data_IF_240688528446
#
_entry.id   IF_240688528446
#
_cell.length_a   1.000
_cell.length_b   1.000
_cell.length_c   1.000
_cell.angle_alpha   90.00
_cell.angle_beta   90.00
_cell.angle_gamma   90.00
#
_symmetry.space_group_name_H-M   'P 1'
#
loop_
_entity.id
_entity.type
_entity.pdbx_description
1 polymer ?
#
# COMPACT_ATOMS: atom_id res chain seq x y z
N UNK A 1 -10.93 2.65 34.18
CA UNK A 1 -9.58 2.22 35.07
C UNK A 1 -9.00 2.16 32.91
N UNK A 2 -7.64 3.40 32.71
CA UNK A 2 -7.61 3.33 31.22
C UNK A 2 -6.53 1.55 31.69
N UNK A 3 -6.57 0.97 30.11
CA UNK A 3 -5.96 -0.41 29.79
C UNK A 3 -4.84 0.33 29.22
N UNK A 4 -3.63 -0.06 29.96
CA UNK A 4 -2.12 0.33 29.71
C UNK A 4 -1.94 -0.76 29.02
N UNK A 5 -1.83 -0.92 27.71
CA UNK A 5 -1.08 -2.19 27.00
C UNK A 5 0.70 -2.23 27.13
N UNK A 6 1.28 -3.34 28.08
CA UNK A 6 1.88 -3.48 28.72
C UNK A 6 3.11 -3.70 27.55
N UNK A 7 2.38 -4.54 26.44
CA UNK A 7 3.58 -5.01 25.28
C UNK A 7 3.50 -3.67 24.13
N UNK A 8 4.73 -3.05 23.87
CA UNK A 8 5.66 -2.46 22.87
C UNK A 8 4.95 -2.93 21.36
N UNK A 9 4.77 -1.64 20.79
CA UNK A 9 4.07 -2.08 19.37
C UNK A 9 4.71 -1.00 18.42
N UNK A 10 5.11 -1.90 17.63
CA UNK A 10 5.83 -1.05 15.63
C UNK A 10 4.82 0.27 15.87
N UNK A 11 4.82 1.15 15.70
CA UNK A 11 4.50 2.66 15.07
C UNK A 11 5.53 2.90 13.79
N UNK A 12 4.39 3.88 13.07
CA UNK A 12 4.63 4.43 12.37
C UNK A 12 3.77 5.59 11.75
N UNK A 13 5.16 6.79 11.95
CA UNK A 13 4.38 8.18 11.80
C UNK A 13 4.49 9.00 10.99
N UNK A 14 3.42 10.08 10.47
CA UNK A 14 4.48 11.20 9.54
C UNK A 14 4.46 12.43 9.75
N UNK A 15 5.52 12.98 9.50
CA UNK A 15 5.69 14.30 9.80
C UNK A 15 6.15 15.39 8.38
N UNK A 16 5.55 16.35 8.25
CA UNK A 16 5.58 17.76 6.76
C UNK A 16 6.38 18.57 7.50
N UNK A 17 7.31 19.04 6.69
CA UNK A 17 8.40 20.21 6.75
C UNK A 17 7.23 21.74 6.40
N UNK A 18 5.86 21.93 6.03
CA UNK A 18 5.68 22.56 5.41
C UNK A 18 6.05 24.28 6.31
N UNK A 19 5.85 24.18 7.32
CA UNK A 19 5.84 25.29 8.57
C UNK A 19 7.49 25.65 9.10
N UNK A 20 8.22 24.75 8.06
CA UNK A 20 9.92 24.58 8.65
C UNK A 20 10.70 25.25 8.18
N UNK A 21 11.63 26.12 8.53
CA UNK A 21 12.80 26.78 7.75
C UNK A 21 14.22 25.90 7.82
N UNK A 22 13.61 24.40 6.63
CA UNK A 22 14.83 23.91 6.17
C UNK A 22 16.01 24.62 5.84
N UNK A 23 17.14 24.25 6.64
CA UNK A 23 18.39 24.96 6.23
C UNK A 23 19.21 24.10 5.63
N UNK A 24 19.34 23.87 4.38
CA UNK A 24 20.09 23.19 3.52
C UNK A 24 22.09 23.59 3.55
N UNK A 25 23.05 22.58 3.97
CA UNK A 25 24.66 22.89 3.35
C UNK A 25 24.97 22.10 2.67
N UNK A 26 24.71 22.47 1.65
CA UNK A 26 25.30 22.00 0.15
C UNK A 26 26.53 21.00 0.38
N UNK A 27 27.66 22.03 1.06
CA UNK A 27 29.18 21.29 1.09
C UNK A 27 28.81 20.30 1.92
N UNK A 28 28.43 20.31 2.87
CA UNK A 28 28.36 18.93 3.98
C UNK A 28 27.01 18.08 3.82
N UNK A 29 26.22 18.24 3.14
CA UNK A 29 25.46 17.70 2.57
C UNK A 29 24.42 17.28 4.02
N UNK A 30 23.89 18.53 4.61
CA UNK A 30 23.35 18.14 5.69
C UNK A 30 22.19 19.08 5.54
N UNK A 31 21.32 18.48 5.84
CA UNK A 31 19.95 19.07 5.80
C UNK A 31 19.22 19.43 7.29
N UNK A 32 19.18 20.78 7.70
CA UNK A 32 19.05 20.98 9.24
C UNK A 32 17.72 21.49 9.87
N UNK A 33 17.24 21.17 10.87
CA UNK A 33 15.92 21.70 11.23
C UNK A 33 14.78 20.58 10.48
N UNK A 34 15.20 19.33 10.31
CA UNK A 34 14.31 18.22 9.95
C UNK A 34 13.45 18.07 11.54
N UNK A 35 12.18 18.07 11.01
CA UNK A 35 10.97 17.80 11.90
C UNK A 35 11.04 15.85 12.06
N UNK A 36 11.30 15.34 12.83
CA UNK A 36 11.31 13.65 12.95
C UNK A 36 9.87 12.77 13.78
N UNK A 37 9.19 14.15 14.37
CA UNK A 37 7.51 13.93 15.16
C UNK A 37 7.14 14.87 16.04
N UNK A 38 6.28 15.16 15.72
CA UNK A 38 5.30 15.95 16.35
C UNK A 38 4.20 15.22 17.70
N UNK A 39 3.76 16.54 18.58
CA UNK A 39 3.56 16.26 19.72
C UNK A 39 2.32 15.20 19.33
N UNK A 40 1.37 15.58 18.02
CA UNK A 40 -0.12 15.06 17.65
C UNK A 40 0.17 14.44 16.32
N UNK A 41 0.29 13.13 16.33
CA UNK A 41 0.35 12.17 15.15
C UNK A 41 -1.02 12.33 14.67
N UNK A 42 -0.88 12.09 13.12
CA UNK A 42 -2.17 12.03 12.32
C UNK A 42 -3.23 10.92 11.99
N UNK A 43 -2.29 9.93 12.91
CA UNK A 43 -2.66 8.57 13.09
C UNK A 43 -3.40 8.45 14.26
N UNK A 44 -3.82 9.84 15.29
CA UNK A 44 -4.93 10.01 16.11
C UNK A 44 -4.41 9.75 17.43
N UNK A 45 -2.79 10.06 17.76
CA UNK A 45 -2.24 9.55 18.71
C UNK A 45 -1.20 10.56 19.18
N UNK A 46 -1.28 10.43 20.49
CA UNK A 46 -0.76 11.67 21.27
C UNK A 46 0.72 11.09 21.72
N UNK A 47 1.76 12.15 21.66
CA UNK A 47 3.38 12.00 22.55
C UNK A 47 2.90 13.06 23.52
N UNK A 48 3.64 12.14 24.86
CA UNK A 48 4.22 13.11 25.81
C UNK A 48 5.07 13.85 25.85
N UNK A 49 5.32 15.13 25.96
CA UNK A 49 6.31 15.63 25.90
C UNK A 49 7.75 15.00 26.43
N UNK A 50 7.53 14.72 27.91
CA UNK A 50 8.63 13.82 28.37
C UNK A 50 8.69 12.19 27.61
N UNK A 51 8.38 11.77 27.01
CA UNK A 51 7.86 10.86 26.40
C UNK A 51 8.86 11.04 25.24
N UNK A 52 9.15 12.23 24.61
CA UNK A 52 9.47 12.66 23.38
C UNK A 52 11.13 12.94 23.88
N UNK A 53 11.39 13.33 25.26
CA UNK A 53 12.70 14.21 25.95
C UNK A 53 13.73 13.02 25.72
N UNK A 54 12.75 11.46 26.67
CA UNK A 54 13.74 9.83 26.66
C UNK A 54 13.88 9.53 25.72
N UNK A 55 13.33 9.88 24.55
CA UNK A 55 13.17 9.09 22.69
C UNK A 55 14.22 9.71 21.88
N UNK A 56 14.85 11.18 22.56
CA UNK A 56 15.21 12.30 21.50
C UNK A 56 16.87 11.33 21.77
N UNK A 57 17.14 10.93 22.50
CA UNK A 57 18.77 9.91 22.43
C UNK A 57 18.87 8.67 21.60
N UNK A 58 17.47 8.38 21.13
CA UNK A 58 17.23 6.92 20.73
C UNK A 58 17.17 7.45 18.51
N UNK A 59 17.05 8.52 18.67
CA UNK A 59 17.22 8.87 17.40
C UNK A 59 18.68 8.96 16.66
N UNK A 60 19.31 9.54 17.56
CA UNK A 60 21.03 10.06 17.12
C UNK A 60 21.55 8.42 16.52
N UNK A 61 21.78 9.18 15.24
CA UNK A 61 22.60 7.91 14.40
C UNK A 61 21.61 6.79 13.78
N UNK A 62 20.58 7.11 13.94
CA UNK A 62 19.03 6.99 13.12
C UNK A 62 19.43 6.66 11.83
N UNK A 63 19.40 5.52 11.29
CA UNK A 63 19.25 5.27 9.66
C UNK A 63 18.05 6.01 8.97
N UNK A 64 18.43 6.60 8.01
CA UNK A 64 17.51 7.40 6.89
C UNK A 64 17.14 6.35 5.69
N UNK A 65 16.13 5.63 5.09
CA UNK A 65 16.23 5.34 4.22
C UNK A 65 14.96 6.10 2.87
N UNK A 66 14.67 5.71 1.80
CA UNK A 66 13.78 6.79 0.95
C UNK A 66 12.90 5.63 1.01
N UNK A 67 11.62 5.82 1.23
CA UNK A 67 9.86 5.12 1.48
C UNK A 67 10.02 4.10 2.38
N UNK A 68 8.80 3.87 2.55
CA UNK A 68 8.59 2.24 3.44
C UNK A 68 8.92 1.27 2.94
N UNK A 69 9.33 -0.18 3.34
CA UNK A 69 9.22 -1.08 2.93
C UNK A 69 7.66 -1.20 2.46
N UNK A 70 7.57 -1.88 1.17
CA UNK A 70 6.29 -2.23 0.28
C UNK A 70 5.14 -3.64 1.28
N UNK A 71 5.65 -3.82 2.21
CA UNK A 71 5.16 -5.07 3.23
C UNK A 71 5.45 -4.81 4.36
N UNK A 72 5.73 -5.80 5.28
CA UNK A 72 6.20 -6.01 6.64
C UNK A 72 6.72 -4.46 7.14
N UNK A 73 6.37 -3.55 8.27
CA UNK A 73 7.16 -2.53 8.44
C UNK A 73 8.51 -3.21 9.09
N UNK A 74 8.70 -4.41 9.85
CA UNK A 74 9.75 -4.82 10.44
C UNK A 74 10.90 -5.89 9.05
N UNK A 75 10.41 -5.68 7.80
CA UNK A 75 11.37 -6.02 6.98
C UNK A 75 13.01 -5.16 6.83
N UNK A 76 13.75 -6.18 6.20
CA UNK A 76 14.93 -5.52 5.92
C UNK A 76 14.99 -4.46 4.89
N UNK A 77 15.66 -3.57 4.91
CA UNK A 77 15.64 -2.28 3.68
C UNK A 77 16.32 -2.79 3.23
N UNK A 78 16.14 -2.45 1.78
CA UNK A 78 17.28 -2.71 0.66
C UNK A 78 18.96 -1.55 0.71
N UNK A 79 19.62 -1.42 0.58
CA UNK A 79 21.06 -0.55 0.35
C UNK A 79 20.64 0.84 -0.11
N UNK A 80 20.26 0.52 -1.74
CA UNK A 80 19.47 0.99 -2.05
C UNK A 80 18.80 2.64 -1.72
N UNK A 81 17.91 1.94 -0.89
CA UNK A 81 16.77 2.82 -0.27
C UNK A 81 17.77 3.91 1.28
N UNK A 82 18.91 3.07 1.68
CA UNK A 82 19.97 3.89 2.65
C UNK A 82 20.30 5.33 2.03
N UNK A 83 19.52 6.62 2.16
CA UNK A 83 19.72 7.77 1.85
C UNK A 83 20.81 8.25 2.66
N UNK A 84 20.97 8.06 4.34
CA UNK A 84 21.60 9.15 4.92
C UNK A 84 21.52 8.54 6.33
N UNK A 85 21.51 9.45 7.61
CA UNK A 85 21.34 9.35 8.82
C UNK A 85 21.05 10.61 9.96
N UNK A 86 20.24 10.02 11.24
CA UNK A 86 20.14 11.40 11.74
C UNK A 86 21.16 11.90 12.65
N UNK A 87 21.30 13.35 13.09
CA UNK A 87 22.20 13.70 14.02
C UNK A 87 21.84 15.08 14.42
N UNK A 88 22.09 15.18 15.73
CA UNK A 88 21.78 16.25 16.72
C UNK A 88 20.42 16.57 17.14
N UNK A 89 20.09 15.33 17.92
CA UNK A 89 18.36 15.48 17.88
C UNK A 89 18.17 16.61 18.91
N UNK A 90 17.41 16.75 18.94
CA UNK A 90 16.95 18.30 19.93
C UNK A 90 15.31 18.02 19.79
N UNK A 91 14.82 18.17 21.07
CA UNK A 91 13.39 18.42 21.64
C UNK A 91 12.84 20.00 21.42
N UNK A 92 12.03 20.50 20.97
CA UNK A 92 11.99 21.78 20.84
C UNK A 92 10.18 21.61 21.62
N UNK A 93 9.70 22.37 22.79
CA UNK A 93 8.80 22.15 23.46
C UNK A 93 7.71 22.91 23.14
N UNK A 94 6.92 21.74 23.13
CA UNK A 94 5.27 22.34 22.12
C UNK A 94 5.33 22.30 20.98
N UNK A 95 6.39 21.63 19.80
CA UNK A 95 6.53 21.56 18.59
C UNK A 95 7.03 19.74 18.59
N UNK A 96 7.61 19.29 19.08
CA UNK A 96 8.23 18.03 18.71
C UNK A 96 9.81 17.56 18.38
N UNK A 97 10.29 16.95 18.10
CA UNK A 97 11.51 16.43 17.92
C UNK A 97 12.21 16.80 16.37
N UNK A 98 13.36 17.33 16.34
CA UNK A 98 13.97 17.54 15.26
C UNK A 98 15.67 17.52 15.32
N UNK A 99 15.99 17.53 14.17
CA UNK A 99 17.22 17.28 14.02
C UNK A 99 18.05 17.80 12.29
N UNK A 100 19.23 17.14 12.41
CA UNK A 100 19.58 17.28 10.85
C UNK A 100 19.96 15.94 10.54
N UNK A 101 19.58 15.79 9.17
CA UNK A 101 19.49 14.51 8.41
C UNK A 101 21.03 14.96 7.52
N UNK A 102 21.99 14.15 7.46
CA UNK A 102 23.11 14.14 6.83
C UNK A 102 23.07 12.60 5.99
N UNK A 103 22.91 13.48 4.71
CA UNK A 103 22.47 12.61 3.39
C UNK A 103 23.63 12.72 2.58
N UNK A 104 23.65 11.04 2.05
CA UNK A 104 24.85 10.80 0.50
C UNK A 104 24.77 11.44 -0.49
N UNK A 105 25.92 12.40 -0.97
CA UNK A 105 25.10 13.32 -1.92
C UNK A 105 25.42 12.67 -3.77
N UNK A 106 26.30 11.22 -2.86
CA UNK A 106 25.84 9.87 -4.69
C UNK A 106 24.56 9.59 -4.44
N UNK A 107 23.95 9.63 -3.52
CA UNK A 107 22.55 9.26 -3.52
C UNK A 107 21.93 9.35 -4.88
N UNK A 108 21.23 8.55 -5.85
CA UNK A 108 20.37 8.58 -6.69
C UNK A 108 19.50 9.93 -7.01
N UNK A 109 18.72 10.02 -5.13
CA UNK A 109 17.81 10.82 -5.18
C UNK A 109 18.23 12.26 -4.41
N UNK A 110 19.69 12.29 -4.13
CA UNK A 110 20.37 13.31 -3.36
C UNK A 110 20.17 14.42 -4.22
N UNK A 111 19.96 15.06 -5.46
CA UNK A 111 19.91 16.50 -5.95
C UNK A 111 18.14 16.93 -5.83
N UNK A 112 17.76 15.42 -6.11
CA UNK A 112 16.05 15.89 -6.18
C UNK A 112 15.91 16.44 -4.51
N UNK A 113 16.18 15.60 -3.22
CA UNK A 113 15.83 16.00 -1.96
C UNK A 113 16.21 17.57 -1.72
N UNK A 114 17.63 18.08 -2.65
CA UNK A 114 17.88 19.31 -2.60
C UNK A 114 17.27 20.24 -2.84
N UNK A 115 16.71 19.75 -4.34
CA UNK A 115 15.71 20.55 -4.78
C UNK A 115 14.67 20.96 -3.83
N UNK A 116 13.69 20.02 -3.39
CA UNK A 116 12.61 19.66 -2.67
C UNK A 116 13.01 20.61 -1.25
N UNK A 117 14.00 20.85 -0.38
CA UNK A 117 14.31 21.20 0.24
C UNK A 117 14.39 23.01 -0.07
N UNK A 118 14.78 22.93 -1.11
CA UNK A 118 14.93 24.70 -1.04
C UNK A 118 13.40 25.24 -1.84
N UNK A 119 12.83 24.30 -3.16
CA UNK A 119 11.60 25.27 -3.64
C UNK A 119 10.36 25.03 -3.19
N UNK A 120 10.83 23.15 -2.61
CA UNK A 120 9.05 23.06 -2.63
C UNK A 120 9.24 21.96 -1.13
N UNK A 121 9.70 22.62 0.28
CA UNK A 121 10.01 21.37 1.67
C UNK A 121 8.46 20.55 1.56
N UNK A 122 7.71 20.83 1.46
CA UNK A 122 6.10 20.11 0.99
C UNK A 122 6.39 18.76 1.00
N UNK A 123 7.04 19.06 -0.16
CA UNK A 123 7.10 17.52 -1.21
C UNK A 123 7.79 16.43 -0.38
N UNK A 124 8.35 16.79 0.70
CA UNK A 124 9.16 15.32 1.18
C UNK A 124 8.78 15.54 2.94
N UNK A 125 8.75 14.58 3.61
CA UNK A 125 8.61 15.01 4.76
C UNK A 125 9.12 13.47 5.39
N UNK A 126 9.75 13.15 6.87
CA UNK A 126 10.21 12.20 7.51
C UNK A 126 8.78 11.52 8.23
N UNK A 127 8.82 9.96 8.09
CA UNK A 127 8.19 9.25 8.93
C UNK A 127 8.91 8.38 9.91
N UNK A 128 8.66 7.92 10.94
CA UNK A 128 9.60 7.48 11.95
C UNK A 128 9.45 5.66 11.84
N UNK A 129 9.92 4.92 11.77
CA UNK A 129 9.53 3.60 12.71
C UNK A 129 10.26 3.30 13.64
N UNK A 130 9.22 3.11 14.43
CA UNK A 130 10.06 2.78 16.45
C UNK A 130 8.79 1.87 16.92
N UNK A 131 9.87 1.37 18.15
CA UNK A 131 8.78 0.54 19.25
C UNK A 131 8.03 1.35 20.33
N UNK A 132 7.06 1.07 20.29
CA UNK A 132 6.64 2.22 21.54
C UNK A 132 5.66 1.70 22.67
N UNK A 133 5.44 1.95 23.78
CA UNK A 133 4.78 1.44 24.81
C UNK A 133 3.40 2.93 24.85
N UNK A 134 2.21 2.18 24.43
CA UNK A 134 0.96 2.73 24.78
C UNK A 134 0.35 2.52 25.54
N UNK A 135 -0.49 3.39 25.62
CA UNK A 135 -2.24 3.29 26.62
C UNK A 135 -3.29 4.23 25.91
N UNK A 136 -4.55 3.33 25.64
CA UNK A 136 -5.93 4.39 25.45
C UNK A 136 -6.08 5.05 26.76
N UNK A 137 -6.46 6.14 26.42
CA UNK A 137 -6.95 7.16 27.40
C UNK A 137 -8.06 8.28 26.49
N UNK A 138 -9.37 8.46 27.33
CA UNK A 138 -10.39 9.17 26.66
C UNK A 138 -10.50 9.01 25.04
N UNK A 139 -10.49 7.63 24.50
CA UNK A 139 -10.12 7.30 23.26
C UNK A 139 -9.74 8.01 22.99
N UNK A 140 -8.32 8.17 22.78
CA UNK A 140 -7.39 8.18 22.06
C UNK A 140 -5.73 7.55 22.59
N UNK A 141 -5.27 7.17 22.10
CA UNK A 141 -3.50 6.51 22.15
C UNK A 141 -2.91 7.26 22.21
N UNK A 142 -2.07 7.39 23.63
CA UNK A 142 -1.34 8.39 24.15
C UNK A 142 0.12 7.07 23.94
N UNK A 143 1.12 8.31 23.60
CA UNK A 143 2.50 7.14 23.72
C UNK A 143 3.16 7.38 24.44
N UNK A 144 3.34 7.03 25.88
CA UNK A 144 4.01 6.66 27.09
C UNK A 144 5.40 7.19 26.80
N UNK A 145 6.10 6.13 25.69
CA UNK A 145 7.41 5.93 25.97
C UNK A 145 7.68 5.45 24.44
N UNK A 146 8.56 5.99 24.04
CA UNK A 146 9.89 5.21 22.54
C UNK A 146 10.86 4.15 23.18
N UNK A 147 10.67 3.39 22.87
CA UNK A 147 11.46 2.16 23.55
C UNK A 147 12.90 1.72 22.78
N UNK A 148 12.56 2.07 21.29
CA UNK A 148 13.13 1.61 19.66
C UNK A 148 13.08 2.52 18.70
N UNK A 149 14.41 3.23 18.41
CA UNK A 149 13.93 3.74 16.98
C UNK A 149 14.80 3.13 16.10
N UNK A 150 13.80 1.88 15.15
CA UNK A 150 14.52 1.55 13.81
C UNK A 150 15.09 2.07 12.57
N UNK A 151 14.41 2.99 12.38
CA UNK A 151 14.90 3.83 11.08
C UNK A 151 13.29 5.19 11.26
N UNK A 152 13.95 6.51 10.38
CA UNK A 152 13.22 7.51 9.74
C UNK A 152 13.28 7.26 8.54
N UNK A 153 12.18 7.13 7.34
CA UNK A 153 12.13 7.02 6.48
C UNK A 153 11.32 8.49 5.33
N UNK A 154 12.48 8.94 4.45
CA UNK A 154 11.93 10.22 3.59
C UNK A 154 11.02 9.70 2.73
N UNK A 155 9.90 10.24 3.05
CA UNK A 155 8.30 10.18 1.91
C UNK A 155 7.92 11.08 1.01
N UNK A 156 7.28 11.19 -0.04
CA UNK A 156 7.15 11.79 -1.31
C UNK A 156 5.76 12.61 -0.67
N UNK A 157 4.90 11.89 0.13
CA UNK A 157 3.66 12.25 0.95
C UNK A 157 4.02 12.16 1.62
N UNK A 158 4.25 12.98 2.95
CA UNK A 158 4.67 12.88 4.61
C UNK A 158 3.15 13.64 4.95
N UNK A 159 1.98 12.97 4.55
CA UNK A 159 0.35 12.69 4.55
C UNK A 159 0.22 14.45 3.97
N UNK A 160 -0.34 14.64 3.06
CA UNK A 160 -0.51 15.77 2.50
C UNK A 160 -1.25 16.95 3.41
N UNK A 161 -1.00 18.29 3.17
CA UNK A 161 -2.07 19.46 3.73
C UNK A 161 -3.52 19.29 3.31
N UNK A 162 -4.18 19.62 4.40
CA UNK A 162 -5.29 20.56 3.46
C UNK A 162 -4.85 21.44 2.66
N UNK A 163 -5.51 21.80 1.52
CA UNK A 163 -4.67 22.62 0.40
C UNK A 163 -5.39 24.18 0.24
N UNK A 164 -4.29 25.08 0.44
CA UNK A 164 -4.17 26.55 -0.57
C UNK A 164 -5.91 27.75 -0.08
N UNK A 165 -6.63 27.36 0.73
CA UNK A 165 -7.58 28.75 1.15
C UNK A 165 -7.67 28.80 2.68
N UNK A 166 -7.20 28.41 3.59
CA UNK A 166 -7.50 28.87 4.91
C UNK A 166 -6.72 29.94 4.67
N UNK A 167 -6.94 30.62 4.02
CA UNK A 167 -6.97 32.48 4.88
C UNK A 167 -7.77 33.28 4.67
N UNK A 168 -8.89 32.42 5.11
CA UNK A 168 -10.41 33.43 6.14
C UNK A 168 -11.09 32.52 6.27
N UNK A 169 -11.71 32.14 7.99
CA UNK A 169 -12.34 31.95 8.34
C UNK A 169 -12.52 31.97 9.92
N UNK A 170 -12.10 33.15 10.97
CA UNK A 170 -12.33 33.08 12.33
C UNK A 170 -13.96 32.41 11.88
N UNK A 171 -14.24 31.47 13.30
CA UNK A 171 -15.57 31.05 13.57
C UNK A 171 -16.25 30.69 13.00
N UNK A 172 -17.11 29.29 13.24
CA UNK A 172 -18.42 28.40 12.80
C UNK A 172 -18.20 27.75 11.43
N UNK A 173 -18.43 26.58 11.35
CA UNK A 173 -19.24 25.58 10.98
C UNK A 173 -18.67 24.07 11.28
N UNK A 174 -18.98 23.77 12.42
CA UNK A 174 -18.91 21.50 11.87
C UNK A 174 -19.91 21.36 10.53
N UNK A 175 -19.51 20.98 9.46
CA UNK A 175 -19.54 20.27 8.74
C UNK A 175 -19.22 18.82 8.06
N UNK A 176 -19.95 17.94 8.40
CA UNK A 176 -19.58 16.07 8.59
C UNK A 176 -19.35 16.15 7.59
N UNK A 177 -19.75 16.41 6.26
CA UNK A 177 -19.91 16.03 4.95
C UNK A 177 -18.79 16.26 3.75
N UNK A 178 -18.45 16.88 4.08
CA UNK A 178 -16.78 16.91 3.39
C UNK A 178 -15.85 16.13 3.36
N UNK A 179 -15.80 15.86 4.56
CA UNK A 179 -14.78 14.39 5.04
C UNK A 179 -14.78 13.42 4.46
N UNK A 180 -16.15 13.28 4.99
CA UNK A 180 -16.81 11.56 3.83
C UNK A 180 -16.88 12.19 2.72
N UNK A 181 -16.97 13.18 2.03
CA UNK A 181 -16.73 13.52 0.30
C UNK A 181 -15.04 12.85 0.10
N UNK A 182 -14.21 13.39 0.75
CA UNK A 182 -12.91 13.09 0.43
C UNK A 182 -12.43 11.72 1.04
N UNK A 183 -12.74 10.99 1.90
CA UNK A 183 -12.47 9.88 2.17
C UNK A 183 -13.52 8.47 1.09
N UNK A 184 -14.25 9.15 0.12
CA UNK A 184 -15.32 8.55 -0.62
C UNK A 184 -14.42 8.44 -1.86
N UNK A 185 -14.15 9.60 -2.14
CA UNK A 185 -12.73 9.57 -3.07
C UNK A 185 -11.28 9.41 -3.45
N UNK A 186 -10.79 8.85 -1.97
CA UNK A 186 -9.62 8.60 -1.52
C UNK A 186 -9.94 7.22 -1.35
N UNK A 187 -11.06 6.17 -1.14
CA UNK A 187 -11.37 5.28 -1.43
C UNK A 187 -11.54 4.77 -2.79
N UNK A 188 -12.33 5.48 -3.81
CA UNK A 188 -12.02 5.47 -5.18
C UNK A 188 -10.76 5.21 -5.88
N UNK A 189 -9.82 6.34 -5.37
CA UNK A 189 -8.72 6.43 -6.55
C UNK A 189 -8.04 5.19 -5.81
N UNK A 190 -7.81 4.35 -4.55
CA UNK A 190 -7.49 3.36 -4.19
C UNK A 190 -7.87 2.60 -4.87
N UNK A 191 -9.25 2.29 -4.94
CA UNK A 191 -10.00 1.41 -5.60
C UNK A 191 -9.66 1.12 -7.62
N UNK A 192 -9.55 2.44 -8.65
CA UNK A 192 -8.97 2.27 -8.91
C UNK A 192 -7.36 1.87 -9.54
N UNK A 193 -6.39 2.56 -8.49
CA UNK A 193 -5.21 1.81 -8.92
C UNK A 193 -4.63 0.29 -8.49
N UNK A 194 -5.85 -0.48 -7.50
CA UNK A 194 -5.83 -1.75 -7.18
C UNK A 194 -6.08 -2.21 -8.93
N UNK A 195 -7.56 -1.61 -9.06
CA UNK A 195 -7.89 -2.41 -10.40
C UNK A 195 -6.56 -2.25 -11.52
N UNK A 196 -5.91 -0.94 -12.01
CA UNK A 196 -5.16 -0.63 -12.80
C UNK A 196 -3.88 -1.68 -12.77
N UNK A 197 -3.63 -2.37 -11.60
CA UNK A 197 -2.52 -2.72 -11.07
C UNK A 197 -2.67 -4.18 -11.46
N UNK A 198 -4.34 -4.85 -11.12
CA UNK A 198 -4.58 -6.18 -11.56
C UNK A 198 -4.98 -6.71 -12.87
N UNK A 199 -4.77 -5.35 -13.73
CA UNK A 199 -5.50 -5.50 -15.28
C UNK A 199 -3.90 -5.64 -15.90
N UNK A 200 -2.81 -4.80 -15.68
CA UNK A 200 -1.97 -4.66 -16.19
C UNK A 200 -0.95 -5.95 -15.48
N UNK A 201 -1.02 -6.87 -14.52
CA UNK A 201 0.20 -8.15 -14.27
C UNK A 201 -1.26 -9.36 -14.66
N UNK A 202 -2.60 -8.66 -15.08
CA UNK A 202 -2.81 -9.84 -15.97
C UNK A 202 -2.50 -10.16 -17.44
N UNK A 203 -2.49 -8.80 -17.84
CA UNK A 203 -1.76 -8.45 -19.01
C UNK A 203 -0.28 -8.97 -19.06
N UNK A 204 0.12 -8.76 -18.44
CA UNK A 204 2.38 -9.25 -18.53
C UNK A 204 2.07 -10.97 -18.30
N UNK A 205 0.78 -11.47 -17.65
CA UNK A 205 1.01 -13.13 -17.97
C UNK A 205 -0.23 -13.60 -18.99
N UNK A 206 -0.27 -12.68 -20.07
CA UNK A 206 -0.87 -12.81 -21.32
C UNK A 206 -2.87 -13.13 -21.07
N UNK A 207 -3.40 -13.14 -19.68
CA UNK A 207 -4.78 -12.69 -19.03
C UNK A 207 -5.19 -11.48 -19.78
N UNK A 208 -6.48 -12.02 -20.50
CA UNK A 208 -7.22 -10.82 -20.67
C UNK A 208 -9.02 -10.98 -19.95
N UNK A 209 -9.00 -9.97 -18.93
CA UNK A 209 -10.70 -10.03 -18.44
C UNK A 209 -11.39 -9.16 -19.63
N UNK A 210 -12.33 -9.55 -19.19
CA UNK A 210 -13.58 -9.04 -20.51
C UNK A 210 -13.99 -10.46 -22.10
N UNK A 211 -15.00 -10.41 -22.24
CA UNK A 211 -16.69 -10.01 -21.77
C UNK A 211 -17.41 -11.14 -22.74
N UNK A 212 -16.89 -11.97 -23.39
CA UNK A 212 -18.09 -12.28 -24.43
C UNK A 212 -17.22 -13.73 -24.89
N UNK A 213 -17.56 -15.26 -24.33
CA UNK A 213 -17.62 -16.07 -24.58
C UNK A 213 -15.81 -16.78 -24.50
N UNK A 214 -15.18 -16.55 -24.23
CA UNK A 214 -13.62 -16.99 -24.12
C UNK A 214 -12.56 -16.29 -23.39
N UNK A 215 -12.96 -16.36 -22.13
CA UNK A 215 -11.96 -15.14 -21.41
C UNK A 215 -11.09 -16.54 -20.39
N UNK A 216 -10.35 -16.03 -20.12
CA UNK A 216 -8.93 -16.84 -19.72
C UNK A 216 -9.44 -16.50 -17.89
N UNK A 217 -10.49 -15.49 -18.03
CA UNK A 217 -10.49 -15.05 -16.13
C UNK A 217 -11.80 -14.69 -15.97
N UNK A 218 -12.32 -15.92 -15.75
CA UNK A 218 -13.57 -15.57 -14.83
C UNK A 218 -13.85 -14.60 -13.75
N UNK A 219 -15.17 -14.59 -13.51
CA UNK A 219 -16.16 -12.99 -13.04
C UNK A 219 -15.24 -12.93 -11.37
N UNK A 220 -15.37 -13.88 -10.92
CA UNK A 220 -14.76 -14.77 -9.34
C UNK A 220 -13.29 -14.61 -8.82
N UNK A 221 -12.47 -14.87 -10.07
CA UNK A 221 -11.34 -14.78 -9.74
C UNK A 221 -11.21 -13.36 -10.29
N UNK A 222 -11.26 -12.54 -11.07
CA UNK A 222 -11.11 -11.20 -11.06
C UNK A 222 -12.00 -10.75 -9.48
N UNK A 223 -12.84 -10.97 -9.08
CA UNK A 223 -13.09 -10.17 -7.79
C UNK A 223 -11.88 -10.86 -6.81
N UNK A 224 -11.73 -12.01 -6.70
CA UNK A 224 -10.61 -12.60 -5.47
C UNK A 224 -9.43 -11.63 -6.10
N UNK A 225 -9.26 -11.65 -6.80
CA UNK A 225 -7.52 -10.35 -7.14
C UNK A 225 -7.89 -9.17 -6.66
N UNK A 226 -9.07 -8.16 -6.94
CA UNK A 226 -9.54 -6.98 -6.63
C UNK A 226 -9.26 -7.50 -5.08
N UNK A 227 -9.79 -7.89 -4.42
CA UNK A 227 -9.33 -7.97 -2.64
C UNK A 227 -8.64 -8.29 -2.29
N UNK A 228 -7.43 -9.12 -2.90
CA UNK A 228 -6.11 -9.21 -2.57
C UNK A 228 -5.40 -8.26 -2.40
N UNK A 229 -4.76 -8.02 -0.76
CA UNK A 229 -4.34 -6.85 -0.34
C UNK A 229 -2.63 -7.03 -0.58
N UNK A 230 -2.49 -8.29 -0.59
CA UNK A 230 -0.62 -8.68 -0.64
C UNK A 230 -0.20 -8.46 -2.42
N UNK A 231 0.77 -7.85 -2.93
CA UNK A 231 1.19 -8.30 -3.63
C UNK A 231 1.78 -9.45 -4.31
N UNK A 232 2.27 -10.10 -3.22
CA UNK A 232 2.96 -11.24 -3.95
C UNK A 232 1.97 -12.45 -3.72
N UNK A 233 0.92 -12.60 -3.44
CA UNK A 233 -0.32 -13.75 -2.84
C UNK A 233 -0.50 -13.24 -4.60
N UNK A 234 -1.45 -11.61 -4.74
CA UNK A 234 -1.59 -11.58 -6.02
C UNK A 234 -1.01 -12.13 -7.19
N UNK A 235 0.25 -11.48 -7.14
CA UNK A 235 1.10 -12.28 -8.47
C UNK A 235 1.10 -13.91 -8.19
N UNK A 236 1.50 -14.69 -7.22
CA UNK A 236 1.12 -15.81 -7.40
C UNK A 236 -0.05 -16.62 -7.88
N UNK A 237 -1.19 -16.10 -7.73
CA UNK A 237 -2.23 -15.91 -7.99
C UNK A 237 -2.78 -16.47 -9.36
N UNK A 238 -1.94 -14.83 -10.18
CA UNK A 238 -1.86 -14.83 -11.52
C UNK A 238 -0.77 -16.01 -12.09
N UNK A 239 0.05 -16.41 -11.93
CA UNK A 239 1.43 -16.90 -12.26
C UNK A 239 0.52 -18.37 -12.26
N UNK A 240 0.05 -18.45 -11.51
CA UNK A 240 -0.72 -20.19 -11.05
C UNK A 240 -2.03 -20.44 -11.97
N UNK A 241 -3.03 -19.06 -12.10
CA UNK A 241 -4.22 -19.30 -13.16
C UNK A 241 -3.12 -19.47 -14.65
N UNK A 242 -2.54 -18.76 -15.12
CA UNK A 242 -1.90 -18.53 -16.59
C UNK A 242 -1.20 -20.41 -16.71
N UNK A 243 -0.66 -20.54 -15.86
CA UNK A 243 0.58 -21.97 -15.77
C UNK A 243 -1.14 -22.77 -16.31
N UNK A 244 -1.96 -23.21 -15.31
CA UNK A 244 -2.98 -23.80 -15.44
C UNK A 244 -4.12 -23.82 -16.93
N UNK A 245 -4.03 -22.76 -17.03
CA UNK A 245 -4.67 -22.59 -18.37
C UNK A 245 -3.36 -22.69 -19.92
N UNK A 246 -2.68 -22.78 -19.54
CA UNK A 246 -1.20 -23.05 -20.46
C UNK A 246 -1.43 -24.62 -20.78
N UNK A 247 -1.26 -25.24 -19.40
CA UNK A 247 -1.38 -27.04 -18.96
C UNK A 247 -2.80 -27.39 -19.70
N UNK A 248 -3.96 -26.71 -19.32
CA UNK A 248 -5.31 -27.04 -20.16
C UNK A 248 -5.32 -27.34 -21.66
N UNK A 249 -4.84 -25.92 -22.28
CA UNK A 249 -4.73 -25.53 -23.44
C UNK A 249 -3.78 -26.94 -24.23
N UNK A 250 -2.91 -27.62 -23.33
CA UNK A 250 -1.60 -28.13 -24.13
C UNK A 250 -2.25 -29.63 -24.07
N UNK A 251 -3.22 -29.93 -23.10
CA UNK A 251 -4.06 -31.63 -23.07
C UNK A 251 -5.62 -31.56 -24.13
N UNK A 252 -5.76 -30.27 -24.42
CA UNK A 252 -6.80 -30.10 -25.44
C UNK A 252 -6.74 -30.48 -27.00
N UNK A 253 -5.22 -31.11 -27.11
CA UNK A 253 -5.04 -31.40 -28.51
C UNK A 253 -4.64 -32.60 -27.90
N UNK A 254 -4.68 -33.43 -27.58
CA UNK A 254 -4.78 -34.54 -27.15
C UNK A 254 -6.04 -35.72 -28.41
N UNK A 255 -5.78 -36.87 -28.94
CA UNK A 255 -6.69 -37.64 -29.14
C UNK A 255 -7.92 -37.75 -28.21
N UNK A 256 -8.61 -37.32 -28.06
CA UNK A 256 -10.47 -37.92 -27.83
C UNK A 256 -9.89 -39.46 -26.99
N UNK A 257 -9.44 -39.93 -26.15
CA UNK A 257 -10.32 -41.35 -25.25
C UNK A 257 -11.27 -41.12 -25.01
N UNK A 258 -11.92 -41.26 -26.63
CA UNK A 258 -13.58 -42.55 -26.35
C UNK A 258 -13.44 -43.11 -25.33
N UNK A 259 -13.96 -43.36 -24.19
CA UNK A 259 -14.52 -44.01 -23.67
C UNK A 259 -15.09 -44.80 -24.10
N UNK A 260 -14.67 -46.35 -23.73
CA UNK A 260 -15.22 -47.69 -24.26
C UNK A 260 -16.58 -47.98 -24.49
N UNK A 261 -17.74 -47.48 -24.27
CA UNK A 261 -19.11 -47.77 -24.03
C UNK A 261 -19.85 -46.37 -24.44
N UNK A 262 -19.70 -46.51 -25.67
CA UNK A 262 -20.92 -45.71 -26.75
C UNK A 262 -20.55 -46.57 -27.85
N UNK A 263 -21.54 -47.66 -27.80
CA UNK A 263 -22.09 -48.33 -29.09
C UNK A 263 -23.09 -47.50 -29.76
N UNK A 264 -23.00 -46.80 -30.85
CA UNK A 264 -23.67 -46.13 -31.75
C UNK A 264 -24.82 -46.98 -32.30
N UNK A 265 -26.15 -46.59 -31.57
CA UNK A 265 -26.72 -47.66 -32.19
C UNK A 265 -27.38 -46.77 -33.29
N UNK A 266 -27.15 -47.41 -34.50
CA UNK A 266 -27.39 -46.60 -35.63
C UNK A 266 -26.75 -46.59 -36.90
N UNK A 267 -27.62 -47.32 -38.13
CA UNK A 267 -27.23 -48.19 -39.38
C UNK A 267 -26.44 -47.32 -39.82
N UNK A 268 -25.57 -47.80 -40.95
CA UNK A 268 -24.44 -46.87 -41.61
C UNK A 268 -25.36 -46.32 -42.83
N UNK A 269 -25.94 -46.22 -42.87
CA UNK A 269 -26.72 -45.78 -44.12
C UNK A 269 -27.02 -44.28 -44.69
N UNK A 270 -26.40 -43.29 -43.65
CA UNK A 270 -26.16 -42.37 -43.75
C UNK A 270 -27.53 -41.14 -44.30
N UNK A 271 -28.33 -41.17 -43.65
CA UNK A 271 -29.66 -40.88 -44.03
C UNK A 271 -30.19 -40.06 -42.55
N UNK A 272 -30.14 -38.98 -42.41
CA UNK A 272 -31.33 -38.35 -41.28
C UNK A 272 -32.68 -39.00 -41.13
N UNK A 273 -33.16 -39.55 -40.25
CA UNK A 273 -34.09 -40.15 -40.02
C UNK A 273 -34.93 -38.88 -40.02
N UNK A 274 -36.34 -38.66 -40.39
CA UNK A 274 -37.60 -37.64 -40.61
C UNK A 274 -37.99 -37.56 -39.05
N UNK A 275 -38.50 -36.86 -38.87
CA UNK A 275 -39.17 -36.10 -37.06
C UNK A 275 -40.59 -37.15 -37.60
N UNK A 276 -41.02 -37.66 -39.04
CA UNK A 276 -41.86 -38.65 -38.95
C UNK A 276 -42.02 -40.00 -39.13
N UNK A 277 -40.71 -40.39 -39.09
CA UNK A 277 -40.26 -41.98 -38.91
C UNK A 277 -39.70 -42.12 -37.04
N UNK A 278 -39.39 -41.05 -36.43
CA UNK A 278 -39.47 -40.76 -34.90
C UNK A 278 -40.64 -41.04 -34.37
N UNK A 279 -41.38 -40.19 -34.61
CA UNK A 279 -42.95 -40.44 -33.98
C UNK A 279 -43.59 -41.96 -34.57
N UNK A 280 -43.11 -42.65 -35.66
CA UNK A 280 -43.70 -43.70 -35.94
C UNK A 280 -42.97 -44.98 -35.18
N UNK A 281 -41.87 -44.75 -34.70
CA UNK A 281 -41.26 -45.55 -33.63
C UNK A 281 -41.41 -45.87 -32.11
N UNK A 282 -42.30 -44.55 -31.95
CA UNK A 282 -42.57 -44.32 -30.32
C UNK A 282 -44.12 -44.74 -30.25
N UNK A 283 -45.01 -44.84 -31.42
CA UNK A 283 -46.68 -44.39 -31.45
C UNK A 283 -47.11 -45.90 -31.62
N UNK A 284 -46.38 -47.05 -31.82
CA UNK A 284 -47.08 -48.52 -32.27
C UNK A 284 -47.36 -49.12 -30.50
N UNK A 285 -48.57 -49.48 -30.56
CA UNK A 285 -49.06 -50.31 -29.60
C UNK A 285 -49.12 -51.94 -29.70
N UNK A 286 -48.43 -52.58 -28.93
CA UNK A 286 -47.74 -54.23 -29.35
C UNK A 286 -48.93 -54.75 -30.38
#
# INVERSE_FOLDING_TARGET
MPEVNEKPRALQEYVDSRDQTLRLDRAASVLRGVKLLGLTSRNQRRYQEHALRRAAPLYEGARVNVNHPAGDPLAPRDYRDRLGVIRGVELRPGEGLFAALHFNPKHPLAEQLVWDAEHAPQNVGLSHNVLARTAQREGQTIVEAIEHVRSVDLVADPATTDGLFEHQRSAEADQPGLEEQVRSLTDALRQVEQQARVYRLLAEHGLRPTGDGESAVGAAFLHALMETADPAVLERLVVDRARLLQEAARDSFGPMTLAREQQLLGDPSGRPASTSDFVRAIGAPR
#
